data_IF_516278538541
#
_entry.id   IF_516278538541
#
_cell.length_a   1.000
_cell.length_b   1.000
_cell.length_c   1.000
_cell.angle_alpha   90.00
_cell.angle_beta   90.00
_cell.angle_gamma   90.00
#
_symmetry.space_group_name_H-M   'P 1'
#
loop_
_entity.id
_entity.type
_entity.pdbx_description
1 polymer ?
#
# COMPACT_ATOMS: atom_id res chain seq x y z
N UNK A 1 14.17 23.09 -5.67
CA UNK A 1 15.89 22.75 -6.74
C UNK A 1 14.91 22.23 -7.27
N UNK A 2 15.66 21.49 -8.47
CA UNK A 2 15.24 20.95 -9.57
C UNK A 2 15.91 19.73 -9.55
N UNK A 3 15.18 18.38 -9.82
CA UNK A 3 15.10 17.17 -10.37
C UNK A 3 16.63 17.03 -10.37
N UNK A 4 17.19 17.40 -11.68
CA UNK A 4 18.56 17.22 -11.68
C UNK A 4 19.38 18.08 -10.75
N UNK A 5 19.32 19.13 -10.19
CA UNK A 5 20.30 19.81 -9.62
C UNK A 5 20.16 18.69 -8.05
N UNK A 6 19.22 17.99 -7.80
CA UNK A 6 19.00 16.95 -6.39
C UNK A 6 19.77 16.27 -6.64
N UNK A 7 19.78 15.51 -8.02
CA UNK A 7 20.57 14.16 -8.44
C UNK A 7 22.20 14.85 -8.30
N UNK A 8 22.50 15.85 -8.85
CA UNK A 8 23.78 16.06 -8.79
C UNK A 8 24.70 16.30 -7.48
N UNK A 9 23.87 16.95 -6.59
CA UNK A 9 24.26 17.01 -5.14
C UNK A 9 24.06 15.98 -4.62
N UNK A 10 23.39 14.73 -4.83
CA UNK A 10 23.29 13.46 -3.84
C UNK A 10 24.57 12.73 -4.71
N UNK A 11 25.03 12.35 -6.24
CA UNK A 11 25.95 12.45 -6.50
C UNK A 11 27.64 13.16 -6.52
N UNK A 12 27.59 14.50 -5.75
CA UNK A 12 29.06 15.00 -5.28
C UNK A 12 28.76 14.72 -4.15
N UNK A 13 27.63 14.42 -3.06
CA UNK A 13 27.96 13.55 -1.64
C UNK A 13 28.69 12.34 -1.58
N UNK A 14 27.84 11.96 -2.41
CA UNK A 14 28.41 9.80 -2.49
C UNK A 14 30.53 10.29 -3.09
N UNK A 15 30.48 10.92 -3.67
CA UNK A 15 31.72 10.95 -4.35
C UNK A 15 32.78 11.24 -3.58
N UNK A 16 32.14 12.81 -2.57
CA UNK A 16 33.31 13.24 -1.68
C UNK A 16 33.41 12.72 -0.73
N UNK A 17 32.51 11.38 -0.04
CA UNK A 17 32.37 11.23 1.44
C UNK A 17 32.03 9.08 1.18
N UNK A 18 32.77 8.66 -0.23
CA UNK A 18 33.12 7.73 -0.43
C UNK A 18 34.02 6.93 0.59
N UNK A 19 34.65 7.35 0.90
CA UNK A 19 35.46 6.85 2.48
C UNK A 19 35.00 6.49 3.35
N UNK A 20 33.58 7.50 3.61
CA UNK A 20 33.17 7.48 4.86
C UNK A 20 31.69 6.25 5.34
N UNK A 21 31.22 6.35 3.57
CA UNK A 21 30.17 5.87 3.52
C UNK A 21 30.12 4.59 2.45
N UNK A 22 31.42 4.33 2.03
CA UNK A 22 30.85 2.96 0.86
C UNK A 22 30.74 1.57 0.90
N UNK A 23 31.04 1.55 2.39
CA UNK A 23 31.11 -0.02 2.90
C UNK A 23 29.92 -0.07 3.48
N UNK A 24 28.95 0.77 3.57
CA UNK A 24 27.62 0.71 4.56
C UNK A 24 26.40 1.08 3.65
N UNK A 25 26.85 1.91 2.91
CA UNK A 25 25.42 2.44 1.95
C UNK A 25 26.25 2.42 0.27
N UNK A 26 25.09 2.01 -0.43
CA UNK A 26 24.53 2.35 -1.97
C UNK A 26 23.74 3.05 -2.66
N UNK A 27 24.02 4.30 -3.49
CA UNK A 27 23.51 5.29 -3.65
C UNK A 27 22.65 5.00 -5.21
N UNK A 28 21.60 5.47 -5.44
CA UNK A 28 20.83 5.07 -6.32
C UNK A 28 20.16 5.65 -6.83
N UNK A 29 19.44 6.41 -8.28
CA UNK A 29 18.70 6.87 -8.81
C UNK A 29 17.58 5.98 -9.22
N UNK A 30 16.33 6.80 -9.24
CA UNK A 30 15.07 5.93 -9.95
C UNK A 30 14.21 6.94 -10.06
N UNK A 31 14.00 6.86 -11.52
CA UNK A 31 13.03 8.14 -12.23
C UNK A 31 11.62 7.87 -12.17
N UNK A 32 11.37 7.01 -11.27
CA UNK A 32 9.71 6.74 -10.82
C UNK A 32 10.04 6.72 -9.60
N UNK A 33 8.64 7.35 -8.80
CA UNK A 33 8.57 7.46 -7.34
C UNK A 33 8.08 6.50 -6.80
N UNK A 34 7.26 5.52 -7.53
CA UNK A 34 6.19 4.27 -7.14
C UNK A 34 7.14 3.39 -6.42
N UNK A 35 8.62 2.75 -6.92
CA UNK A 35 8.80 2.40 -5.52
C UNK A 35 9.32 2.63 -4.35
N UNK A 36 9.71 3.91 -4.26
CA UNK A 36 9.58 4.68 -3.40
C UNK A 36 8.69 5.09 -2.31
N UNK A 37 7.35 4.95 -2.90
CA UNK A 37 5.72 5.28 -2.61
C UNK A 37 5.15 3.93 -1.91
N UNK A 38 5.39 3.02 -2.44
CA UNK A 38 5.50 1.51 -2.12
C UNK A 38 5.95 1.11 -0.49
N UNK A 39 7.71 1.42 -0.45
CA UNK A 39 8.63 1.36 0.90
C UNK A 39 7.72 2.52 1.95
N UNK A 40 7.48 3.10 1.57
CA UNK A 40 7.51 4.39 2.41
C UNK A 40 5.89 4.37 2.54
N UNK A 41 4.69 3.24 2.08
CA UNK A 41 3.40 3.54 1.80
C UNK A 41 2.66 4.90 2.12
N UNK A 42 3.43 6.14 1.33
CA UNK A 42 3.01 7.12 1.37
C UNK A 42 3.45 7.63 0.10
N UNK A 43 2.46 9.08 -0.57
CA UNK A 43 2.77 9.32 -1.64
C UNK A 43 4.62 10.12 -1.01
N UNK A 44 5.31 9.72 -1.42
CA UNK A 44 6.63 11.14 -1.43
C UNK A 44 6.45 12.54 -2.73
N UNK A 45 7.08 13.47 -2.59
CA UNK A 45 7.34 14.14 -3.00
C UNK A 45 8.38 14.20 -3.59
N UNK A 46 8.93 14.87 -5.34
CA UNK A 46 9.54 14.81 -5.94
C UNK A 46 10.27 16.16 -6.55
N UNK A 47 11.75 16.36 -5.93
CA UNK A 47 12.59 15.18 -5.61
C UNK A 47 12.13 14.79 -3.99
N UNK A 48 12.98 13.70 -3.51
CA UNK A 48 12.65 13.15 -2.49
C UNK A 48 13.98 12.19 -2.26
N UNK A 49 14.46 12.08 -0.87
CA UNK A 49 15.60 10.84 -0.56
C UNK A 49 14.94 10.10 0.37
N UNK A 50 15.12 9.26 0.26
CA UNK A 50 14.90 7.36 1.01
C UNK A 50 15.76 6.50 1.52
N UNK A 51 15.90 6.48 2.44
CA UNK A 51 17.72 5.32 2.93
C UNK A 51 16.64 4.01 2.91
N UNK A 52 16.84 3.08 2.80
CA UNK A 52 16.16 1.66 3.05
C UNK A 52 16.92 0.74 3.35
N UNK A 53 16.37 0.18 4.19
CA UNK A 53 17.10 -0.93 4.58
C UNK A 53 17.25 -2.05 4.14
N UNK A 54 17.34 -3.09 3.18
CA UNK A 54 16.75 -4.19 2.43
C UNK A 54 16.06 -5.86 3.33
N UNK A 55 17.01 -5.64 4.86
CA UNK A 55 16.70 -7.00 5.48
C UNK A 55 15.20 -7.01 6.32
N UNK A 56 15.52 -5.47 6.84
CA UNK A 56 14.01 -5.08 7.86
C UNK A 56 12.59 -4.50 7.40
N UNK A 57 13.01 -4.23 5.74
CA UNK A 57 12.31 -3.17 5.12
C UNK A 57 11.99 -2.09 5.89
N UNK A 58 12.99 -1.51 6.53
CA UNK A 58 12.52 -0.23 7.29
C UNK A 58 13.45 1.04 6.65
N UNK A 59 12.66 1.76 6.70
CA UNK A 59 13.50 3.09 5.90
C UNK A 59 13.50 4.73 6.75
N UNK A 60 14.56 5.09 6.30
CA UNK A 60 14.90 6.89 6.92
C UNK A 60 14.38 7.72 6.28
N UNK A 61 14.25 8.83 6.85
CA UNK A 61 14.27 10.38 6.14
C UNK A 61 14.68 10.96 7.28
N UNK A 62 15.19 12.40 6.50
CA UNK A 62 15.81 13.03 6.83
C UNK A 62 14.92 13.94 8.44
N UNK A 63 15.55 14.52 9.06
CA UNK A 63 14.73 15.18 10.31
C UNK A 63 14.90 16.65 9.84
N UNK A 64 13.89 17.47 10.65
CA UNK A 64 13.55 18.58 10.94
C UNK A 64 13.25 19.51 9.48
N UNK A 65 12.66 18.81 7.97
CA UNK A 65 12.76 19.30 7.13
C UNK A 65 11.11 19.24 6.81
N UNK A 66 10.67 20.17 6.18
CA UNK A 66 8.83 20.30 5.50
C UNK A 66 9.31 19.42 4.45
N UNK A 67 8.56 18.16 4.64
CA UNK A 67 8.57 16.92 3.79
C UNK A 67 7.70 17.31 1.98
N UNK A 68 7.22 18.89 1.82
CA UNK A 68 7.33 19.85 0.51
C UNK A 68 8.79 19.90 0.08
N UNK A 69 9.81 20.02 0.63
CA UNK A 69 10.96 20.56 0.00
C UNK A 69 12.45 19.38 0.02
N UNK A 70 12.88 19.12 -0.91
CA UNK A 70 14.59 18.43 -0.70
C UNK A 70 14.72 18.76 0.16
N UNK A 71 15.80 17.47 0.79
CA UNK A 71 16.68 17.85 1.66
C UNK A 71 18.15 18.63 1.63
N UNK A 72 18.73 19.10 2.18
CA UNK A 72 19.57 19.63 1.76
C UNK A 72 20.97 19.03 1.87
N UNK A 73 22.20 19.53 1.61
CA UNK A 73 23.10 18.65 1.31
C UNK A 73 23.43 17.98 3.40
N UNK A 74 23.36 18.77 4.44
CA UNK A 74 23.59 18.69 5.55
C UNK A 74 22.88 17.98 6.08
N UNK A 75 21.88 17.64 5.64
CA UNK A 75 21.03 17.18 6.27
C UNK A 75 20.66 15.22 5.80
N UNK A 76 20.98 15.23 4.34
CA UNK A 76 21.72 14.16 3.58
C UNK A 76 22.91 13.56 4.60
N UNK A 77 23.85 14.31 4.89
CA UNK A 77 25.11 14.00 5.89
C UNK A 77 24.95 13.33 6.95
N UNK A 78 23.85 14.12 7.45
CA UNK A 78 23.63 13.88 9.00
C UNK A 78 22.47 12.63 9.01
N UNK A 79 21.85 12.42 8.14
CA UNK A 79 21.03 11.37 7.99
C UNK A 79 21.79 10.32 7.90
N UNK A 80 22.76 10.24 7.39
CA UNK A 80 23.62 9.19 7.30
C UNK A 80 24.40 8.71 8.21
N UNK A 81 24.89 9.97 8.83
CA UNK A 81 25.75 9.49 10.27
C UNK A 81 24.82 9.10 11.55
N UNK A 82 23.73 9.34 11.31
CA UNK A 82 22.63 8.91 12.64
C UNK A 82 22.10 7.61 12.02
N UNK A 83 22.27 7.49 10.76
CA UNK A 83 22.26 5.81 10.83
C UNK A 83 23.27 4.84 11.12
N UNK A 84 24.24 5.36 10.77
CA UNK A 84 25.50 4.12 11.45
C UNK A 84 26.16 4.66 12.69
N UNK A 85 25.11 5.77 13.21
CA UNK A 85 25.35 5.69 14.95
C UNK A 85 24.34 4.99 15.29
N UNK A 86 23.70 3.96 14.53
CA UNK A 86 22.38 3.61 15.12
C UNK A 86 21.10 4.37 15.98
N UNK A 87 21.43 5.92 15.90
CA UNK A 87 20.12 6.65 16.43
C UNK A 87 18.98 7.18 15.58
N UNK A 88 19.36 7.11 14.50
CA UNK A 88 18.08 7.16 13.44
C UNK A 88 16.93 6.99 13.65
N UNK A 89 15.92 7.32 13.85
CA UNK A 89 14.16 6.31 14.11
C UNK A 89 13.91 5.96 12.55
N UNK A 90 13.58 4.63 12.62
CA UNK A 90 13.41 3.65 11.72
C UNK A 90 11.73 3.86 11.04
N UNK A 91 11.56 3.37 10.16
CA UNK A 91 10.05 3.85 9.57
C UNK A 91 9.73 2.55 8.79
N UNK A 92 8.60 1.67 8.66
CA UNK A 92 7.93 1.10 7.98
C UNK A 92 8.67 -0.60 8.58
N UNK A 93 9.01 -1.64 8.10
CA UNK A 93 9.47 -3.06 8.57
C UNK A 93 9.05 -3.62 7.62
N UNK A 94 8.91 -5.16 8.34
CA UNK A 94 8.46 -6.41 7.65
C UNK A 94 7.02 -7.16 8.24
N UNK A 95 7.05 -6.55 9.40
CA UNK A 95 5.75 -7.21 10.39
C UNK A 95 4.56 -7.09 9.88
N UNK A 96 3.83 -8.21 10.34
CA UNK A 96 2.58 -8.91 9.84
C UNK A 96 1.48 -7.54 9.46
N UNK A 97 1.54 -6.59 10.23
CA UNK A 97 0.83 -5.26 9.96
C UNK A 97 1.13 -4.32 9.09
N UNK A 98 2.94 -4.21 9.06
CA UNK A 98 3.80 -3.49 8.18
C UNK A 98 2.89 -3.95 6.67
N UNK A 99 2.82 -5.48 6.51
CA UNK A 99 2.93 -6.08 5.33
C UNK A 99 1.17 -6.02 5.09
N UNK A 100 0.26 -6.14 5.99
CA UNK A 100 -1.03 -6.09 5.54
C UNK A 100 -1.06 -4.54 5.07
N UNK A 101 -0.77 -3.82 5.59
CA UNK A 101 -0.82 -2.20 5.62
C UNK A 101 0.19 -1.32 4.17
N UNK A 102 0.73 -2.25 3.88
CA UNK A 102 1.42 -2.34 2.43
C UNK A 102 0.89 -2.82 1.70
N UNK A 103 0.72 -3.94 1.33
CA UNK A 103 -0.86 -4.46 0.55
C UNK A 103 -2.47 -3.67 0.30
N UNK A 104 -2.68 -3.06 1.28
CA UNK A 104 -3.61 -2.32 1.18
C UNK A 104 -3.35 -0.91 0.88
N UNK A 105 -2.39 -0.52 0.91
CA UNK A 105 -1.66 0.98 0.52
C UNK A 105 -1.65 0.94 -1.36
N UNK A 106 -0.83 -0.72 -1.78
CA UNK A 106 -0.44 -0.80 -3.14
C UNK A 106 -2.29 -1.22 -3.86
N UNK A 107 -2.75 -1.96 -3.35
CA UNK A 107 -4.18 -2.07 -3.80
C UNK A 107 -5.22 -0.49 -4.04
N UNK A 108 -4.86 -0.11 -3.22
CA UNK A 108 -5.96 1.11 -3.06
C UNK A 108 -5.26 2.16 -4.20
N UNK A 109 -3.91 2.17 -4.26
CA UNK A 109 -2.63 3.25 -4.75
C UNK A 109 -3.41 2.40 -6.75
N UNK A 110 -3.03 1.46 -7.00
CA UNK A 110 -3.71 0.70 -7.74
C UNK A 110 -4.99 1.07 -8.28
N UNK A 111 -5.95 0.69 -7.58
CA UNK A 111 -7.01 0.85 -7.79
C UNK A 111 -7.89 2.44 -8.37
N UNK A 112 -7.14 3.73 -7.52
CA UNK A 112 -7.32 4.80 -7.80
C UNK A 112 -6.78 5.26 -9.31
N UNK A 113 -5.32 4.31 -9.33
CA UNK A 113 -4.69 4.85 -10.59
C UNK A 113 -5.79 3.99 -11.73
N UNK A 114 -6.11 3.01 -11.54
CA UNK A 114 -7.36 2.47 -12.90
C UNK A 114 -8.21 2.68 -12.79
N UNK A 115 -9.36 3.31 -11.64
CA UNK A 115 -9.84 4.81 -12.16
C UNK A 115 -10.34 5.97 -12.26
N UNK A 116 -8.74 6.64 -12.40
CA UNK A 116 -9.01 7.90 -13.20
C UNK A 116 -8.16 7.26 -14.68
N UNK A 117 -7.89 6.34 -15.02
CA UNK A 117 -7.02 5.59 -16.37
C UNK A 117 -8.53 5.49 -17.40
N UNK A 118 -9.35 4.27 -16.87
CA UNK A 118 -10.51 4.36 -17.20
C UNK A 118 -12.16 3.92 -16.36
N UNK A 119 -12.31 4.43 -15.22
CA UNK A 119 -13.39 4.63 -14.72
C UNK A 119 -14.33 3.26 -14.94
N UNK A 120 -14.84 3.28 -16.29
CA UNK A 120 -15.77 2.32 -16.65
C UNK A 120 -15.61 0.70 -16.94
N UNK A 121 -13.99 0.59 -17.51
CA UNK A 121 -13.71 -0.46 -17.27
C UNK A 121 -12.98 -0.84 -15.98
N UNK A 122 -12.71 -0.19 -15.60
CA UNK A 122 -11.92 -0.87 -13.76
C UNK A 122 -13.93 -0.90 -12.97
N UNK A 123 -15.25 -0.38 -13.33
CA UNK A 123 -16.23 -0.83 -12.82
C UNK A 123 -16.72 -2.16 -13.32
N UNK A 124 -16.36 -2.43 -14.66
CA UNK A 124 -16.86 -3.64 -15.02
C UNK A 124 -16.07 -4.84 -14.08
N UNK A 125 -14.45 -4.48 -14.72
CA UNK A 125 -13.50 -5.72 -13.99
C UNK A 125 -14.04 -6.30 -12.73
N UNK A 126 -14.09 -4.44 -12.00
CA UNK A 126 -14.22 -5.41 -10.34
C UNK A 126 -15.36 -5.53 -9.99
N UNK A 127 -16.91 -5.11 -10.74
CA UNK A 127 -18.34 -4.98 -10.47
C UNK A 127 -18.83 -6.48 -10.71
N UNK A 128 -18.55 -6.97 -12.00
CA UNK A 128 -18.71 -8.08 -12.56
C UNK A 128 -18.63 -9.45 -11.82
N UNK A 129 -17.37 -9.45 -11.39
CA UNK A 129 -16.82 -10.87 -10.74
C UNK A 129 -17.64 -10.95 -9.24
N UNK A 130 -17.85 -9.52 -8.52
CA UNK A 130 -18.26 -9.20 -7.34
C UNK A 130 -19.53 -9.56 -7.15
N UNK A 131 -20.20 -9.12 -8.48
CA UNK A 131 -21.71 -9.19 -8.44
C UNK A 131 -22.26 -10.49 -8.25
N UNK A 132 -20.95 -11.55 -9.75
CA UNK A 132 -21.74 -12.69 -9.13
C UNK A 132 -21.29 -13.36 -8.09
N UNK A 133 -20.23 -13.02 -7.41
CA UNK A 133 -20.18 -13.01 -5.92
C UNK A 133 -21.23 -12.90 -4.92
N UNK A 134 -21.83 -11.49 -5.00
CA UNK A 134 -22.70 -11.35 -4.00
C UNK A 134 -24.18 -11.85 -4.51
N UNK A 135 -24.57 -12.33 -5.55
CA UNK A 135 -25.76 -13.15 -6.31
C UNK A 135 -25.34 -14.04 -5.26
N UNK A 136 -23.95 -14.80 -5.46
CA UNK A 136 -24.20 -16.79 -5.08
C UNK A 136 -24.03 -16.46 -3.26
N UNK A 137 -23.52 -15.47 -2.94
CA UNK A 137 -23.49 -15.57 -1.22
C UNK A 137 -25.09 -15.38 -0.57
N UNK A 138 -25.59 -14.55 -1.69
CA UNK A 138 -27.13 -13.72 -1.21
C UNK A 138 -27.76 -15.21 -1.32
N UNK A 139 -28.01 -16.16 -2.49
CA UNK A 139 -28.53 -17.76 -3.09
C UNK A 139 -28.38 -18.53 -1.41
N UNK A 140 -26.99 -18.35 -1.25
CA UNK A 140 -26.67 -19.59 -0.40
C UNK A 140 -26.91 -19.05 1.26
N UNK A 141 -26.63 -18.04 1.25
CA UNK A 141 -27.34 -17.59 2.50
C UNK A 141 -28.86 -17.23 2.93
N UNK A 142 -29.76 -17.00 1.57
CA UNK A 142 -30.90 -16.55 2.20
C UNK A 142 -32.26 -17.30 1.38
N UNK A 143 -31.59 -18.39 0.20
CA UNK A 143 -32.48 -19.04 -0.32
C UNK A 143 -32.98 -20.16 0.72
N UNK A 144 -32.16 -20.98 1.34
CA UNK A 144 -32.08 -21.48 2.15
C UNK A 144 -33.04 -21.19 3.33
N UNK A 145 -33.07 -19.80 3.87
CA UNK A 145 -34.21 -19.68 4.66
C UNK A 145 -35.40 -19.05 4.25
N UNK A 146 -35.47 -19.15 2.85
CA UNK A 146 -36.87 -18.95 2.14
C UNK A 146 -37.47 -20.45 1.77
N UNK A 147 -36.71 -21.16 1.60
CA UNK A 147 -37.08 -22.30 0.97
C UNK A 147 -37.91 -23.19 2.42
N UNK A 148 -37.29 -23.18 3.43
CA UNK A 148 -37.83 -23.55 5.17
C UNK A 148 -38.91 -22.65 5.43
N UNK A 149 -38.97 -21.95 5.05
CA UNK A 149 -40.30 -21.23 5.40
C UNK A 149 -41.30 -21.62 4.56
N UNK A 150 -41.80 -22.06 2.86
CA UNK A 150 -42.66 -23.05 2.53
C UNK A 150 -43.09 -24.03 3.30
N UNK A 151 -41.90 -25.01 4.15
CA UNK A 151 -42.87 -25.76 4.50
C UNK A 151 -43.35 -25.60 5.77
N UNK A 152 -44.30 -24.61 6.15
CA UNK A 152 -44.85 -24.51 7.48
C UNK A 152 -46.40 -24.00 8.10
N UNK A 153 -46.64 -23.54 6.21
CA UNK A 153 -48.25 -23.43 6.03
C UNK A 153 -48.91 -24.83 5.46
N UNK A 154 -50.16 -25.29 6.23
CA UNK A 154 -50.83 -26.13 5.40
C UNK A 154 -50.59 -28.22 5.97
N UNK A 155 -50.69 -28.04 7.33
CA UNK A 155 -51.05 -29.15 8.04
C UNK A 155 -52.29 -29.11 8.85
N UNK A 156 -53.25 -28.95 8.07
CA UNK A 156 -54.83 -29.23 8.43
C UNK A 156 -55.96 -29.47 6.92
N UNK A 157 -55.55 -30.83 6.53
CA UNK A 157 -57.17 -31.34 5.96
C UNK A 157 -56.87 -32.86 6.21
N UNK A 158 -56.97 -33.41 7.53
CA UNK A 158 -56.91 -34.66 8.10
C UNK A 158 -58.48 -35.18 9.20
N UNK A 159 -59.70 -34.51 8.00
CA UNK A 159 -60.80 -34.84 8.07
C UNK A 159 -61.96 -35.41 6.90
N UNK A 160 -61.52 -36.64 6.57
CA UNK A 160 -62.86 -37.40 5.80
C UNK A 160 -63.77 -37.53 6.85
N UNK A 161 -64.67 -37.03 7.24
CA UNK A 161 -66.18 -37.49 7.52
C UNK A 161 -66.85 -38.19 6.67
N UNK A 162 -66.89 -39.58 6.55
CA UNK A 162 -67.73 -40.61 5.89
C UNK A 162 -69.46 -40.35 7.04
N UNK A 163 -70.16 -39.87 6.17
CA UNK A 163 -71.60 -40.45 6.65
C UNK A 163 -72.69 -40.26 5.49
N UNK A 164 -73.19 -41.80 5.11
CA UNK A 164 -74.52 -42.19 4.80
C UNK A 164 -74.64 -41.82 3.14
#
# INVERSE_FOLDING_TARGET
MRMQEFKDMLEAIALNTRELFHEHFVFGWVGTPEIANSVAMMHLPVPSLLVIQPETYQYFLPEGHSREQPPSPQAVLELLNTILDGSAVPYGGDSFPYRLYRAYFEAKTALAGMWRGNPVLTAVLFGLPLGFLSIICYTTCCCDVLEASDDDEEADEASHEKKE
#
